data_IF_769382269655
#
_entry.id   IF_769382269655
#
_cell.length_a   1.000
_cell.length_b   1.000
_cell.length_c   1.000
_cell.angle_alpha   90.00
_cell.angle_beta   90.00
_cell.angle_gamma   90.00
#
_symmetry.space_group_name_H-M   'P 1'
#
loop_
_entity.id
_entity.type
_entity.pdbx_description
1 polymer ?
#
# COMPACT_ATOMS: atom_id res chain seq x y z
N UNK A 1 1.79 -8.55 26.77
CA UNK A 1 1.39 -7.54 26.45
C UNK A 1 2.83 -7.00 26.15
N UNK A 2 4.09 -6.95 26.31
CA UNK A 2 5.23 -5.97 26.07
C UNK A 2 5.63 -6.94 24.99
N UNK A 3 5.37 -7.72 24.24
CA UNK A 3 5.86 -8.52 22.76
C UNK A 3 5.89 -7.93 22.06
N UNK A 4 4.22 -7.12 21.65
CA UNK A 4 3.86 -7.21 20.18
C UNK A 4 4.20 -5.94 19.83
N UNK A 5 4.84 -4.91 20.68
CA UNK A 5 5.13 -3.64 20.25
C UNK A 5 6.94 -3.67 19.79
N UNK A 6 7.56 -4.53 20.46
CA UNK A 6 8.90 -5.06 20.09
C UNK A 6 9.08 -6.33 18.70
N UNK A 7 7.67 -6.66 18.35
CA UNK A 7 8.18 -7.46 17.33
C UNK A 7 8.61 -7.34 15.82
N UNK A 8 8.43 -5.41 15.39
CA UNK A 8 9.32 -5.23 14.70
C UNK A 8 10.79 -4.74 14.66
N UNK A 9 11.32 -4.56 16.14
CA UNK A 9 12.45 -4.31 16.14
C UNK A 9 13.34 -5.91 16.41
N UNK A 10 12.23 -7.12 16.46
CA UNK A 10 12.89 -8.50 16.74
C UNK A 10 13.15 -9.00 15.46
N UNK A 11 12.15 -8.52 14.55
CA UNK A 11 12.26 -8.85 12.79
C UNK A 11 13.47 -8.39 12.02
N UNK A 12 13.48 -6.94 12.98
CA UNK A 12 15.07 -6.59 12.41
C UNK A 12 16.32 -6.89 12.93
N UNK A 13 16.26 -7.46 13.79
CA UNK A 13 17.31 -8.08 15.03
C UNK A 13 17.61 -8.95 14.48
N UNK A 14 17.03 -10.13 14.43
CA UNK A 14 17.38 -11.32 14.09
C UNK A 14 17.01 -12.12 12.67
N UNK A 15 16.84 -11.60 11.48
CA UNK A 15 16.30 -12.15 10.33
C UNK A 15 15.96 -10.48 9.60
N UNK A 16 16.77 -10.31 9.18
CA UNK A 16 16.34 -8.63 8.13
C UNK A 16 15.66 -9.45 6.72
N UNK A 17 14.31 -9.26 6.63
CA UNK A 17 13.97 -9.47 5.01
C UNK A 17 13.59 -7.87 4.70
N UNK A 18 13.94 -7.60 3.77
CA UNK A 18 13.75 -6.36 3.20
C UNK A 18 12.80 -6.39 2.04
N UNK A 19 11.50 -5.79 1.66
CA UNK A 19 10.21 -5.80 1.08
C UNK A 19 11.08 -4.74 -0.02
N UNK A 20 10.06 -5.08 -1.33
CA UNK A 20 10.41 -3.91 -2.52
C UNK A 20 8.64 -4.12 -2.92
N UNK A 21 8.17 -2.66 -3.43
CA UNK A 21 7.19 -1.94 -3.78
C UNK A 21 7.84 -1.70 -5.22
N UNK A 22 7.82 -2.31 -6.11
CA UNK A 22 8.42 -1.96 -7.18
C UNK A 22 7.30 -0.84 -8.67
N UNK A 23 6.07 -1.09 -8.31
CA UNK A 23 5.61 -0.47 -9.08
C UNK A 23 5.90 -0.36 -10.94
N UNK A 24 5.93 1.07 -11.26
CA UNK A 24 6.18 0.62 -12.83
C UNK A 24 7.54 -0.36 -13.28
N UNK A 25 8.41 -0.50 -12.13
CA UNK A 25 9.57 -1.08 -12.75
C UNK A 25 9.12 -2.92 -12.50
N UNK A 26 8.17 -3.10 -12.69
CA UNK A 26 8.23 -4.25 -13.08
C UNK A 26 7.49 -4.67 -14.61
N UNK A 27 7.43 -3.60 -15.45
CA UNK A 27 7.02 -3.20 -16.52
C UNK A 27 7.97 -3.94 -17.45
N UNK A 28 7.87 -4.94 -19.34
CA UNK A 28 8.08 -5.24 -19.67
C UNK A 28 9.09 -6.50 -18.93
N UNK A 29 8.00 -7.17 -18.16
CA UNK A 29 8.44 -8.71 -17.06
C UNK A 29 9.92 -8.36 -16.80
N UNK A 30 10.26 -7.55 -15.86
CA UNK A 30 11.30 -7.00 -15.55
C UNK A 30 11.87 -8.23 -14.18
N UNK A 31 12.84 -8.66 -14.03
CA UNK A 31 13.03 -9.49 -13.37
C UNK A 31 13.83 -8.20 -12.35
N UNK A 32 13.58 -8.57 -10.76
CA UNK A 32 13.82 -7.59 -9.51
C UNK A 32 15.05 -8.19 -8.48
N UNK A 33 15.93 -7.55 -8.41
CA UNK A 33 17.04 -7.78 -7.67
C UNK A 33 17.57 -7.04 -6.62
N UNK A 34 17.75 -7.35 -5.09
CA UNK A 34 18.72 -6.73 -4.65
C UNK A 34 20.10 -6.95 -3.69
N UNK A 35 20.85 -5.73 -4.06
CA UNK A 35 21.77 -6.03 -3.14
C UNK A 35 22.43 -5.54 -1.92
N UNK A 36 23.04 -6.05 -1.49
CA UNK A 36 23.15 -5.67 0.61
C UNK A 36 24.37 -6.11 0.86
N UNK A 37 24.93 -4.92 1.54
CA UNK A 37 26.23 -4.98 2.44
C UNK A 37 25.35 -4.46 3.94
N UNK A 38 26.88 -4.50 4.62
CA UNK A 38 27.24 -3.28 5.80
C UNK A 38 26.66 -3.73 7.01
N UNK A 39 26.54 -4.88 7.52
CA UNK A 39 26.47 -5.23 8.67
C UNK A 39 26.80 -6.63 8.92
N UNK A 40 26.76 -7.38 7.89
CA UNK A 40 26.71 -8.78 7.57
C UNK A 40 27.15 -9.15 6.53
N UNK A 41 27.53 -10.75 5.49
CA UNK A 41 27.52 -10.94 4.73
C UNK A 41 27.06 -10.24 3.22
N UNK A 42 27.91 -9.71 2.30
CA UNK A 42 27.92 -9.01 0.74
C UNK A 42 26.97 -9.71 0.18
N UNK A 43 25.81 -9.53 0.06
CA UNK A 43 24.71 -10.87 -0.43
C UNK A 43 24.10 -9.99 -1.96
N UNK A 44 23.49 -10.90 -2.86
CA UNK A 44 22.75 -10.37 -3.96
C UNK A 44 21.84 -11.26 -4.61
N UNK A 45 20.88 -11.15 -5.13
CA UNK A 45 19.57 -12.34 -5.39
C UNK A 45 18.56 -12.05 -5.87
N UNK A 46 17.98 -12.36 -6.51
CA UNK A 46 16.77 -12.05 -7.10
C UNK A 46 15.86 -11.95 -6.66
N UNK A 47 15.07 -11.09 -6.04
CA UNK A 47 13.71 -10.82 -5.23
C UNK A 47 12.71 -12.27 -5.67
N UNK A 48 12.16 -12.10 -4.25
CA UNK A 48 11.61 -13.46 -4.35
C UNK A 48 9.41 -12.69 -4.43
N UNK A 49 8.76 -12.79 -5.11
CA UNK A 49 7.45 -12.18 -4.96
C UNK A 49 6.34 -12.87 -4.13
N UNK A 50 6.07 -12.07 -3.51
CA UNK A 50 5.46 -12.63 -2.20
C UNK A 50 3.46 -11.97 -2.40
N UNK A 51 3.41 -11.01 -3.42
CA UNK A 51 2.23 -11.07 -3.85
C UNK A 51 2.53 -9.66 -4.92
N UNK A 52 1.05 -9.68 -5.40
CA UNK A 52 0.57 -8.38 -6.47
C UNK A 52 1.54 -7.30 -6.22
N UNK A 53 2.67 -6.61 -6.96
CA UNK A 53 3.51 -5.43 -6.42
C UNK A 53 4.51 -5.81 -5.35
N UNK A 54 4.83 -6.79 -4.48
CA UNK A 54 5.59 -6.89 -3.43
C UNK A 54 6.27 -7.71 -3.54
N UNK A 55 7.09 -7.74 -3.02
CA UNK A 55 8.76 -8.54 -3.06
C UNK A 55 9.70 -8.39 -1.81
N UNK A 56 10.27 -9.64 -1.90
CA UNK A 56 11.09 -9.62 -0.45
C UNK A 56 12.43 -10.62 -0.79
N UNK A 57 13.31 -10.03 0.07
CA UNK A 57 14.86 -10.79 -0.35
C UNK A 57 15.33 -10.69 1.43
N UNK A 58 15.66 -11.94 1.95
CA UNK A 58 16.60 -11.83 3.49
C UNK A 58 17.87 -11.44 3.40
N UNK A 59 18.26 -10.28 3.91
CA UNK A 59 19.63 -9.68 3.88
C UNK A 59 19.96 -9.52 5.67
N UNK A 60 19.56 -10.58 6.12
CA UNK A 60 20.40 -10.93 7.56
C UNK A 60 20.65 -9.34 7.94
N UNK A 61 21.79 -9.14 8.57
CA UNK A 61 22.07 -8.36 9.40
C UNK A 61 22.21 -6.71 8.92
N UNK A 62 22.34 -6.96 7.70
CA UNK A 62 23.11 -5.73 6.44
C UNK A 62 21.85 -4.18 6.86
N UNK A 63 22.70 -3.19 6.64
CA UNK A 63 22.43 -1.52 6.66
C UNK A 63 22.06 -1.22 6.08
N UNK A 64 22.70 -1.42 4.09
CA UNK A 64 22.74 -0.69 2.96
C UNK A 64 21.99 -1.71 1.49
N UNK A 65 21.63 -1.06 1.21
CA UNK A 65 21.05 -1.89 0.04
C UNK A 65 20.43 -1.33 -1.28
N UNK A 66 20.53 -1.89 -2.32
CA UNK A 66 20.43 -1.41 -3.30
C UNK A 66 19.58 -2.33 -4.39
N UNK A 67 18.45 -1.44 -4.75
CA UNK A 67 17.35 -2.75 -6.24
C UNK A 67 18.21 -2.33 -7.29
N UNK A 68 18.00 -3.42 -8.47
CA UNK A 68 17.92 -3.88 -9.51
C UNK A 68 17.02 -4.57 -10.36
N UNK A 69 16.67 -3.97 -11.65
CA UNK A 69 15.84 -3.89 -12.59
C UNK A 69 16.62 -4.57 -13.78
N UNK A 70 16.27 -5.52 -14.29
CA UNK A 70 16.94 -6.32 -15.36
C UNK A 70 16.11 -7.12 -16.49
N UNK A 71 16.27 -7.62 -17.51
CA UNK A 71 15.40 -8.68 -18.13
C UNK A 71 15.70 -10.23 -17.41
N UNK A 72 14.50 -10.69 -17.47
CA UNK A 72 14.55 -12.36 -16.43
C UNK A 72 15.31 -13.09 -17.71
N UNK A 73 15.97 -12.67 -19.08
CA UNK A 73 17.01 -13.61 -19.69
C UNK A 73 18.33 -13.97 -19.53
N UNK A 74 18.55 -12.83 -18.49
CA UNK A 74 19.84 -12.34 -18.29
C UNK A 74 20.34 -13.63 -17.04
N UNK A 75 19.20 -14.40 -16.24
CA UNK A 75 19.17 -15.34 -15.55
C UNK A 75 18.73 -14.72 -14.02
N UNK A 76 19.26 -15.95 -12.99
CA UNK A 76 18.81 -15.11 -11.48
C UNK A 76 20.36 -14.30 -10.88
N UNK A 77 21.32 -13.90 -11.32
CA UNK A 77 21.94 -13.10 -10.49
C UNK A 77 21.91 -11.57 -11.42
N UNK A 78 22.35 -10.84 -10.56
CA UNK A 78 22.31 -9.16 -11.58
C UNK A 78 23.73 -9.28 -12.38
N UNK A 79 23.23 -9.05 -13.72
CA UNK A 79 24.36 -8.63 -14.63
C UNK A 79 24.40 -6.85 -14.70
N UNK A 80 25.31 -6.27 -13.79
CA UNK A 80 26.00 -5.17 -13.61
C UNK A 80 26.79 -4.84 -15.07
N UNK A 81 26.53 -5.25 -15.99
CA UNK A 81 26.44 -4.73 -17.43
C UNK A 81 25.42 -4.42 -18.32
N UNK A 82 24.53 -4.94 -18.19
CA UNK A 82 23.17 -5.67 -18.97
C UNK A 82 22.08 -5.05 -18.17
N UNK A 83 22.05 -4.70 -16.79
CA UNK A 83 20.95 -4.08 -16.29
C UNK A 83 20.13 -3.25 -16.60
N UNK A 84 18.69 -2.86 -16.79
CA UNK A 84 18.56 -1.72 -17.04
C UNK A 84 18.68 -0.17 -16.65
N UNK A 85 17.79 -1.12 -15.38
CA UNK A 85 18.37 0.54 -13.73
C UNK A 85 18.37 -0.15 -12.81
N UNK A 86 19.05 0.61 -12.04
CA UNK A 86 18.89 0.36 -10.47
C UNK A 86 18.64 1.61 -9.78
N UNK A 87 18.46 1.82 -8.41
CA UNK A 87 18.54 2.55 -7.43
C UNK A 87 20.13 2.88 -7.03
N UNK A 88 20.10 4.26 -6.13
CA UNK A 88 21.30 4.71 -5.84
C UNK A 88 21.43 3.77 -4.31
N UNK A 89 23.05 3.90 -3.82
CA UNK A 89 23.00 2.95 -2.33
C UNK A 89 22.18 4.01 -1.65
N UNK A 90 21.36 2.79 -0.80
CA UNK A 90 20.63 3.06 0.19
C UNK A 90 20.81 3.00 1.59
N UNK A 91 21.09 3.39 2.70
CA UNK A 91 20.65 3.19 3.68
C UNK A 91 19.61 2.69 4.47
N UNK A 92 19.57 1.86 4.86
CA UNK A 92 18.24 1.39 5.51
C UNK A 92 17.73 1.66 6.86
N UNK A 93 16.65 2.62 7.07
CA UNK A 93 16.15 2.91 8.32
C UNK A 93 15.75 1.57 9.19
N UNK A 94 16.48 1.53 10.60
CA UNK A 94 16.79 1.15 11.54
C UNK A 94 15.18 0.68 11.90
N UNK A 95 14.14 1.21 11.84
CA UNK A 95 12.62 1.04 12.06
C UNK A 95 12.03 0.84 10.60
N UNK A 96 12.75 0.94 9.60
CA UNK A 96 11.93 0.10 8.02
C UNK A 96 12.38 -0.58 7.40
N UNK A 97 11.19 -1.71 6.82
CA UNK A 97 11.85 -2.66 6.00
C UNK A 97 11.62 -2.68 4.59
N UNK A 98 10.44 -1.60 4.35
CA UNK A 98 9.98 -1.61 2.94
C UNK A 98 10.51 -0.20 1.87
N UNK A 99 10.47 -0.70 0.64
CA UNK A 99 11.02 0.30 0.03
C UNK A 99 10.17 0.62 -1.25
N UNK A 100 9.24 1.53 -1.04
CA UNK A 100 8.55 1.99 -2.49
C UNK A 100 9.36 3.00 -3.42
N UNK A 101 9.40 2.03 -4.85
CA UNK A 101 9.70 2.62 -5.69
C UNK A 101 9.03 3.79 -6.45
N UNK A 102 8.83 4.91 -6.87
CA UNK A 102 7.88 5.94 -7.13
C UNK A 102 8.15 6.86 -8.71
N UNK A 103 9.40 6.06 -9.02
CA UNK A 103 10.12 6.84 -10.27
C UNK A 103 10.92 6.16 -10.85
N UNK A 104 11.68 7.09 -12.01
CA UNK A 104 12.71 5.99 -12.51
C UNK A 104 14.06 6.71 -12.33
N UNK A 105 14.14 7.75 -11.69
CA UNK A 105 15.06 8.32 -10.87
C UNK A 105 15.61 7.30 -9.80
N UNK A 106 16.81 7.26 -9.70
CA UNK A 106 17.66 6.67 -8.75
C UNK A 106 17.56 6.92 -7.49
N UNK A 107 17.08 8.26 -6.74
CA UNK A 107 16.35 8.48 -5.69
C UNK A 107 14.93 8.18 -5.54
N UNK A 108 14.42 7.80 -6.67
CA UNK A 108 12.92 8.00 -6.15
C UNK A 108 12.32 7.04 -5.98
N UNK A 109 12.03 6.97 -4.81
CA UNK A 109 11.29 5.78 -3.58
C UNK A 109 11.30 6.36 -2.46
N UNK A 110 10.84 5.71 -1.37
CA UNK A 110 10.51 5.86 -0.16
C UNK A 110 10.47 4.89 0.76
N UNK A 111 10.88 5.02 2.30
CA UNK A 111 11.21 4.02 2.96
C UNK A 111 9.82 3.32 4.18
N UNK A 112 9.13 2.68 4.52
CA UNK A 112 7.64 2.53 5.34
C UNK A 112 8.05 1.24 5.86
N UNK A 113 7.36 0.68 6.70
CA UNK A 113 7.36 -0.62 7.28
C UNK A 113 6.21 -1.23 6.99
N UNK A 114 6.33 -2.70 5.92
CA UNK A 114 5.28 -3.73 5.98
C UNK A 114 5.37 -4.48 7.06
N UNK A 115 3.96 -4.83 7.56
CA UNK A 115 3.82 -5.95 8.14
C UNK A 115 3.08 -7.46 7.82
N UNK A 116 3.75 -8.27 7.90
CA UNK A 116 3.38 -9.83 7.28
C UNK A 116 1.86 -9.93 7.53
N UNK A 117 0.57 -10.15 6.81
CA UNK A 117 -0.75 -10.31 7.31
C UNK A 117 -1.41 -8.66 6.81
N UNK A 118 -0.65 -8.07 6.86
CA UNK A 118 -1.52 -6.57 6.29
C UNK A 118 -2.01 -6.73 4.87
N UNK A 119 -3.66 -6.60 4.74
CA UNK A 119 -4.19 -6.94 3.27
C UNK A 119 -3.78 -5.80 2.48
N UNK A 120 -3.03 -4.81 2.70
CA UNK A 120 -2.22 -3.93 1.78
C UNK A 120 -0.70 -3.98 1.45
N UNK A 121 -0.80 -4.85 0.27
CA UNK A 121 0.35 -5.04 -0.74
C UNK A 121 1.11 -3.25 -0.80
N UNK A 122 0.75 -2.04 -0.22
CA UNK A 122 1.85 -1.12 0.17
C UNK A 122 1.41 -0.55 1.36
N UNK A 123 2.42 -0.73 1.74
CA UNK A 123 2.10 -0.38 3.44
C UNK A 123 2.70 1.05 3.22
N UNK A 124 2.96 1.92 2.25
CA UNK A 124 3.46 3.27 2.35
C UNK A 124 2.26 4.17 2.52
N UNK A 125 2.23 4.92 3.64
CA UNK A 125 1.31 6.16 3.58
C UNK A 125 1.07 6.90 3.14
N UNK A 126 2.13 7.35 2.31
CA UNK A 126 2.13 7.79 1.27
C UNK A 126 0.80 7.81 0.12
N UNK A 127 0.05 8.61 -0.14
CA UNK A 127 -0.68 8.68 -1.02
C UNK A 127 -0.88 8.02 -2.32
N UNK A 128 0.51 7.49 -2.98
CA UNK A 128 0.34 6.58 -4.07
C UNK A 128 0.35 5.22 -3.79
N UNK A 129 -0.62 4.74 -3.95
CA UNK A 129 -0.72 3.87 -4.37
C UNK A 129 -1.27 2.94 -4.07
N UNK A 130 -1.93 2.68 -4.84
CA UNK A 130 -2.72 1.38 -5.19
C UNK A 130 -2.17 1.08 -6.34
N UNK A 131 -0.99 -0.37 -6.61
CA UNK A 131 -0.53 -0.76 -7.34
C UNK A 131 -1.30 -1.90 -8.71
N UNK A 132 -2.26 -1.71 -8.13
CA UNK A 132 -4.03 -2.80 -8.83
C UNK A 132 -4.28 -1.37 -9.22
N UNK A 133 -4.41 -0.32 -9.71
CA UNK A 133 -5.15 0.94 -9.66
C UNK A 133 -7.08 0.89 -8.99
N UNK A 134 -6.86 0.33 -7.54
CA UNK A 134 -8.14 0.20 -7.11
C UNK A 134 -7.95 0.71 -5.95
N UNK A 135 -8.98 1.46 -4.82
CA UNK A 135 -8.82 1.35 -3.41
C UNK A 135 -10.16 0.29 -2.90
N UNK A 136 -9.92 0.31 -1.83
CA UNK A 136 -10.72 -0.47 -0.92
C UNK A 136 -11.36 0.90 0.12
N UNK A 137 -12.26 1.26 -0.09
CA UNK A 137 -13.37 1.94 0.90
C UNK A 137 -14.32 0.88 1.85
N UNK A 138 -13.87 1.25 3.33
CA UNK A 138 -14.27 1.00 4.51
C UNK A 138 -14.97 1.41 5.68
N UNK A 139 -16.16 1.57 5.60
CA UNK A 139 -16.80 2.76 6.55
C UNK A 139 -17.68 1.36 7.53
N UNK A 140 -18.22 2.31 8.57
CA UNK A 140 -19.17 1.83 9.68
C UNK A 140 -20.07 3.00 9.26
N UNK A 141 -21.27 2.88 9.74
CA UNK A 141 -22.74 3.22 9.59
C UNK A 141 -23.18 3.00 11.01
N UNK A 142 -24.36 3.79 11.26
CA UNK A 142 -25.30 3.71 12.16
C UNK A 142 -25.77 2.62 12.82
N UNK A 143 -26.42 1.72 13.31
CA UNK A 143 -27.11 0.64 13.88
C UNK A 143 -28.38 0.96 13.20
N UNK A 144 -28.84 -0.62 12.28
CA UNK A 144 -30.50 0.24 11.33
C UNK A 144 -30.31 0.75 10.33
N UNK A 145 -28.80 0.42 10.03
CA UNK A 145 -28.96 1.29 8.21
C UNK A 145 -28.95 -0.18 7.43
N UNK A 146 -30.04 0.20 6.37
CA UNK A 146 -30.26 -1.10 5.42
C UNK A 146 -29.38 -1.27 4.52
N UNK A 147 -28.55 0.06 3.79
CA UNK A 147 -28.09 0.35 2.51
C UNK A 147 -26.56 1.25 2.77
N UNK A 148 -25.53 1.10 2.03
CA UNK A 148 -24.78 1.99 2.14
C UNK A 148 -24.36 2.22 0.47
N UNK A 149 -24.00 3.64 0.07
CA UNK A 149 -23.80 4.01 -1.18
C UNK A 149 -22.51 4.77 -1.21
N UNK A 150 -21.38 4.68 -1.82
CA UNK A 150 -20.76 5.52 -2.27
C UNK A 150 -20.91 6.96 -3.33
N UNK A 151 -20.87 7.87 -3.57
CA UNK A 151 -20.36 8.72 -4.29
C UNK A 151 -19.06 9.67 -3.96
N UNK A 152 -18.37 9.60 -5.28
CA UNK A 152 -17.57 10.54 -5.36
C UNK A 152 -16.78 10.87 -6.59
N UNK A 153 -15.77 11.31 -6.73
CA UNK A 153 -15.09 11.79 -7.91
C UNK A 153 -14.81 10.53 -8.75
N UNK A 154 -14.21 9.65 -8.13
CA UNK A 154 -14.08 8.03 -9.17
C UNK A 154 -15.10 7.45 -9.77
N UNK A 155 -16.28 7.71 -9.39
CA UNK A 155 -17.59 7.17 -9.93
C UNK A 155 -18.44 8.52 -10.56
N UNK A 156 -17.73 9.51 -10.82
CA UNK A 156 -18.45 10.45 -11.64
C UNK A 156 -20.01 11.31 -10.74
N UNK A 157 -19.47 11.00 -9.48
CA UNK A 157 -20.58 11.21 -8.10
C UNK A 157 -22.02 10.34 -8.44
N UNK A 158 -21.62 9.23 -8.97
CA UNK A 158 -22.77 8.47 -9.19
C UNK A 158 -23.13 7.73 -7.58
N UNK A 159 -24.01 7.32 -7.14
CA UNK A 159 -24.58 6.46 -6.11
C UNK A 159 -23.97 5.03 -6.33
N UNK A 160 -22.91 4.34 -6.20
CA UNK A 160 -22.57 2.88 -5.86
C UNK A 160 -22.80 2.33 -4.45
N UNK A 161 -23.75 1.48 -5.18
CA UNK A 161 -24.21 0.48 -4.07
C UNK A 161 -22.93 -0.40 -3.04
N UNK A 162 -22.34 -0.15 -1.74
CA UNK A 162 -21.55 -1.11 -1.12
C UNK A 162 -21.86 -2.26 -0.53
N UNK A 163 -20.91 -3.10 -0.59
CA UNK A 163 -21.14 -4.44 0.31
C UNK A 163 -21.39 -4.80 1.30
N UNK A 164 -22.18 -5.03 2.07
CA UNK A 164 -22.43 -5.31 3.70
C UNK A 164 -21.70 -6.42 3.89
N UNK A 165 -21.18 -6.04 5.02
CA UNK A 165 -20.12 -7.17 5.94
C UNK A 165 -20.50 -7.38 6.81
N UNK A 166 -21.17 -6.73 8.12
CA UNK A 166 -22.33 -6.75 9.05
C UNK A 166 -23.39 -5.46 9.14
N UNK A 167 -23.96 -6.01 10.53
CA UNK A 167 -25.27 -4.77 10.43
C UNK A 167 -24.69 -3.44 10.26
N UNK A 168 -23.03 -2.91 10.68
CA UNK A 168 -22.69 -1.61 10.68
C UNK A 168 -21.40 -1.28 9.97
N UNK A 169 -20.98 -2.72 8.53
CA UNK A 169 -20.08 -2.50 7.99
C UNK A 169 -20.40 -2.48 6.98
N UNK A 170 -19.51 -1.74 6.33
CA UNK A 170 -19.80 -2.04 4.41
C UNK A 170 -18.42 -1.70 3.86
N UNK A 171 -17.98 -2.06 2.81
CA UNK A 171 -16.87 -2.11 2.32
C UNK A 171 -17.45 -2.33 0.73
N UNK A 172 -16.71 -1.45 -0.42
CA UNK A 172 -16.57 -1.58 -1.62
C UNK A 172 -14.75 -1.29 -2.67
N UNK A 173 -14.29 -2.38 -3.23
CA UNK A 173 -13.55 -2.11 -4.21
C UNK A 173 -13.57 -1.13 -5.63
N UNK A 174 -13.17 0.01 -6.02
CA UNK A 174 -13.30 0.81 -6.71
C UNK A 174 -11.91 1.05 -7.65
N UNK A 175 -12.17 0.46 -8.60
CA UNK A 175 -11.18 0.76 -9.63
C UNK A 175 -10.44 1.68 -10.06
N UNK A 176 -9.52 2.28 -10.47
CA UNK A 176 -9.43 4.18 -11.22
C UNK A 176 -9.72 4.70 -10.01
N UNK A 177 -9.77 4.30 -8.46
CA UNK A 177 -9.77 5.54 -7.60
C UNK A 177 -8.58 5.68 -7.05
N UNK A 178 -8.50 6.92 -6.46
CA UNK A 178 -6.97 7.40 -6.30
C UNK A 178 -7.73 8.26 -4.62
N UNK A 179 -6.33 8.33 -3.99
CA UNK A 179 -6.76 8.76 -2.53
C UNK A 179 -6.56 10.20 -2.47
N UNK A 180 -6.88 11.07 -3.57
CA UNK A 180 -6.56 12.36 -3.89
C UNK A 180 -8.21 12.85 -4.45
N UNK A 181 -9.38 11.81 -4.85
CA UNK A 181 -10.35 11.68 -5.16
C UNK A 181 -11.26 11.54 -3.65
N UNK A 182 -12.35 12.78 -4.03
CA UNK A 182 -13.31 13.49 -3.05
C UNK A 182 -14.42 12.67 -2.93
N UNK A 183 -15.58 12.13 -2.00
CA UNK A 183 -16.27 11.48 -1.60
C UNK A 183 -17.38 11.71 -0.34
N UNK A 184 -18.26 11.09 -1.15
CA UNK A 184 -19.33 11.25 0.63
C UNK A 184 -19.79 9.65 0.40
N UNK A 185 -20.85 9.08 1.30
CA UNK A 185 -21.70 8.02 1.56
C UNK A 185 -23.06 8.92 1.94
N UNK A 186 -23.94 7.89 1.41
CA UNK A 186 -25.54 7.96 1.59
C UNK A 186 -26.18 6.58 2.01
N UNK A 187 -27.14 6.78 2.57
CA UNK A 187 -27.95 5.59 3.12
C UNK A 187 -28.98 5.13 2.16
N UNK A 188 -28.87 5.79 0.88
CA UNK A 188 -29.96 5.12 -0.74
C UNK A 188 -29.14 6.15 -1.71
N UNK A 189 -30.00 5.76 -2.59
CA UNK A 189 -29.40 6.24 -3.54
C UNK A 189 -29.26 7.30 -4.25
N UNK A 190 -29.73 8.51 -3.68
CA UNK A 190 -29.80 9.79 -3.46
C UNK A 190 -28.99 10.53 -2.77
N UNK A 191 -28.84 12.21 -2.75
CA UNK A 191 -28.50 13.07 -2.07
C UNK A 191 -29.15 13.28 -1.00
N UNK A 192 -30.91 13.27 -0.53
CA UNK A 192 -31.45 12.82 -0.07
C UNK A 192 -30.99 12.29 1.56
N UNK A 193 -30.38 11.04 1.30
CA UNK A 193 -29.94 9.86 2.11
C UNK A 193 -28.47 10.34 2.43
N UNK A 194 -28.27 11.82 2.60
CA UNK A 194 -26.37 11.75 2.41
C UNK A 194 -26.17 11.71 3.97
N UNK A 195 -24.62 11.34 4.34
CA UNK A 195 -24.20 11.33 5.53
C UNK A 195 -23.98 12.98 6.66
N UNK A 196 -24.30 12.80 7.64
CA UNK A 196 -24.52 13.65 8.59
C UNK A 196 -23.80 13.81 9.51
N UNK A 197 -23.20 15.24 10.22
CA UNK A 197 -22.54 15.12 11.47
C UNK A 197 -23.48 14.51 12.11
N UNK A 198 -23.20 13.82 13.93
CA UNK A 198 -23.63 13.63 15.21
C UNK A 198 -25.10 14.29 15.42
N UNK A 199 -25.02 15.39 14.91
CA UNK A 199 -25.85 16.74 15.30
C UNK A 199 -26.89 17.07 14.17
N UNK A 200 -26.75 16.33 12.89
CA UNK A 200 -27.37 16.18 11.98
C UNK A 200 -26.73 17.55 11.17
N UNK A 201 -25.58 17.99 10.92
CA UNK A 201 -25.03 19.31 10.20
C UNK A 201 -24.82 18.37 8.76
N UNK A 202 -24.66 19.59 7.77
CA UNK A 202 -23.58 18.70 6.32
C UNK A 202 -22.38 19.07 6.78
N UNK A 203 -21.70 18.04 6.02
CA UNK A 203 -20.15 17.44 6.04
C UNK A 203 -19.47 18.18 4.85
N UNK A 204 -18.05 18.45 5.12
CA UNK A 204 -17.11 18.19 3.66
C UNK A 204 -17.30 17.20 3.29
N UNK A 205 -16.96 17.27 1.30
CA UNK A 205 -16.32 16.34 0.95
C UNK A 205 -15.05 15.61 1.43
N UNK A 206 -15.67 14.03 2.22
CA UNK A 206 -14.05 13.14 2.66
C UNK A 206 -13.08 13.01 1.58
N UNK A 207 -12.08 13.26 2.23
CA UNK A 207 -10.30 12.63 1.79
C UNK A 207 -10.32 11.22 2.07
N UNK A 208 -9.08 10.38 1.42
CA UNK A 208 -9.26 8.68 1.65
C UNK A 208 -9.25 8.68 2.58
N UNK A 209 -9.62 7.58 3.63
CA UNK A 209 -9.05 6.90 4.85
C UNK A 209 -9.23 5.66 4.57
N UNK A 210 -8.64 4.54 5.22
CA UNK A 210 -8.93 3.18 5.10
C UNK A 210 -9.80 2.47 6.33
N UNK A 211 -10.29 3.68 6.95
CA UNK A 211 -11.65 3.01 8.01
C UNK A 211 -12.42 4.66 8.01
N UNK A 212 -13.34 4.56 7.60
CA UNK A 212 -14.27 5.55 7.77
C UNK A 212 -16.07 5.74 8.41
N UNK A 213 -16.33 6.54 9.50
CA UNK A 213 -17.10 6.41 10.21
C UNK A 213 -18.01 7.41 10.07
N UNK A 214 -19.30 7.41 9.88
CA UNK A 214 -20.70 7.55 9.86
C UNK A 214 -21.64 8.06 10.88
N UNK A 215 -21.78 8.63 11.46
CA UNK A 215 -22.00 9.20 12.46
C UNK A 215 -24.02 9.28 12.50
N UNK A 216 -24.84 10.05 11.32
CA UNK A 216 -26.37 10.07 11.10
C UNK A 216 -26.45 10.13 9.94
N UNK A 217 -27.47 10.11 9.41
CA UNK A 217 -27.99 10.26 8.28
C UNK A 217 -28.98 11.33 7.72
N UNK A 218 -29.36 12.13 7.04
CA UNK A 218 -30.47 12.80 6.67
C UNK A 218 -31.98 12.13 6.56
#
# INVERSE_FOLDING_TARGET
SEDQDKLPEALFANAKVIYLVPNAWTSDGAALFVHSWGGGSDIAGKMTQVSDNLYQYEIGSNTNCLFVRQSPSLGNQINWDQKWNQTADLAIPADKNCYTITGWGTNDGSWSVYTSGSTDPNPNPNPNPNPDGKLVYSVTVPAGTNACYIAGEMNAWSHTEMNKVDDTHYTLEIVGATQSMKYKYCSGPAWDYVEKSATGEELQDRTYSANDVVASWA
#
